data_IF_899392700910
#
_entry.id   IF_899392700910
#
_cell.length_a   1.000
_cell.length_b   1.000
_cell.length_c   1.000
_cell.angle_alpha   90.00
_cell.angle_beta   90.00
_cell.angle_gamma   90.00
#
_symmetry.space_group_name_H-M   'P 1'
#
loop_
_entity.id
_entity.type
_entity.pdbx_description
1 polymer ?
#
# COMPACT_ATOMS: atom_id res chain seq x y z
N UNK A 1 7.99 3.14 -16.32
CA UNK A 1 7.59 3.41 -14.78
C UNK A 1 8.61 3.38 -14.27
N UNK A 2 8.99 3.99 -13.11
CA UNK A 2 9.86 3.21 -11.95
C UNK A 2 8.79 2.68 -11.35
N UNK A 3 8.78 1.48 -10.85
CA UNK A 3 8.00 1.30 -9.41
C UNK A 3 8.16 1.95 -8.12
N UNK A 4 7.45 2.45 -7.68
CA UNK A 4 8.05 3.61 -6.59
C UNK A 4 8.05 2.58 -5.08
N UNK A 5 9.50 2.92 -4.42
CA UNK A 5 9.77 1.76 -3.58
C UNK A 5 9.15 2.83 -2.53
N UNK A 6 8.85 1.37 -1.46
CA UNK A 6 8.47 1.30 -0.25
C UNK A 6 9.30 2.92 0.44
N UNK A 7 10.49 2.82 0.32
CA UNK A 7 11.33 4.55 1.21
C UNK A 7 10.63 5.56 0.45
N UNK A 8 10.57 5.07 -0.82
CA UNK A 8 10.23 6.59 -2.07
C UNK A 8 8.55 6.91 -1.51
N UNK A 9 7.79 6.24 -1.07
CA UNK A 9 6.70 6.41 -0.67
C UNK A 9 6.64 7.58 1.05
N UNK A 10 7.60 6.40 1.79
CA UNK A 10 7.88 6.83 2.93
C UNK A 10 8.19 8.05 3.09
N UNK A 11 9.11 8.42 2.72
CA UNK A 11 9.63 9.61 2.26
C UNK A 11 9.24 10.94 1.92
N UNK A 12 8.42 10.57 1.18
CA UNK A 12 7.24 11.38 0.71
C UNK A 12 6.05 11.75 1.61
N UNK A 13 5.45 10.67 2.48
CA UNK A 13 4.51 10.98 3.36
C UNK A 13 5.05 11.25 4.24
N UNK A 14 6.11 11.73 5.20
CA UNK A 14 7.16 12.10 6.34
C UNK A 14 7.05 13.70 5.54
N UNK A 15 7.56 14.02 4.44
CA UNK A 15 7.24 15.41 3.47
C UNK A 15 5.75 15.74 3.64
N UNK A 16 4.95 15.39 3.26
CA UNK A 16 3.53 15.68 3.80
C UNK A 16 3.26 15.89 4.68
N UNK A 17 3.92 15.23 6.08
CA UNK A 17 3.19 15.62 7.41
C UNK A 17 3.81 16.42 7.84
N UNK A 18 4.91 16.84 7.37
CA UNK A 18 6.02 18.21 7.78
C UNK A 18 5.22 19.12 7.10
N UNK A 19 4.81 19.24 6.23
CA UNK A 19 4.44 20.49 5.51
C UNK A 19 2.85 20.81 6.39
N UNK A 20 1.96 19.41 6.78
CA UNK A 20 1.17 20.04 7.47
C UNK A 20 1.39 20.69 8.46
N UNK A 21 2.45 20.12 9.58
CA UNK A 21 2.59 20.51 10.72
C UNK A 21 2.82 22.48 10.16
N UNK A 22 3.19 22.81 9.63
CA UNK A 22 3.58 24.58 9.29
C UNK A 22 2.41 25.35 9.54
N UNK A 23 2.86 26.36 10.50
CA UNK A 23 1.88 27.08 10.95
C UNK A 23 1.12 28.02 10.27
N UNK A 24 1.49 28.95 8.68
CA UNK A 24 1.65 29.48 7.84
C UNK A 24 0.84 28.45 6.69
N UNK A 25 0.32 27.42 7.00
CA UNK A 25 -0.08 26.93 5.66
C UNK A 25 -1.36 26.95 5.40
N UNK A 26 -2.39 27.73 4.28
CA UNK A 26 -3.26 27.71 3.73
C UNK A 26 -3.86 26.59 3.37
N UNK A 27 -5.38 26.79 3.36
CA UNK A 27 -6.61 25.60 3.30
C UNK A 27 -6.35 24.84 2.05
N UNK A 28 -5.84 25.57 1.16
CA UNK A 28 -5.85 24.59 0.04
C UNK A 28 -4.56 24.13 -0.16
N UNK A 29 -3.48 24.55 0.03
CA UNK A 29 -2.31 23.18 0.64
C UNK A 29 -2.38 22.90 1.32
N UNK A 30 -2.78 22.61 2.44
CA UNK A 30 -3.13 21.41 3.55
C UNK A 30 -4.26 20.52 2.60
N UNK A 31 -5.16 20.66 1.94
CA UNK A 31 -6.02 19.83 1.64
C UNK A 31 -5.00 18.98 0.48
N UNK A 32 -4.22 19.81 -0.55
CA UNK A 32 -3.16 19.25 -1.48
C UNK A 32 -2.39 18.48 -0.65
N UNK A 33 -1.68 18.60 0.47
CA UNK A 33 -0.61 17.99 1.14
C UNK A 33 -1.27 16.20 1.93
N UNK A 34 -2.48 16.84 2.03
CA UNK A 34 -3.25 15.68 2.70
C UNK A 34 -3.13 14.89 1.98
N UNK A 35 -4.16 15.28 0.86
CA UNK A 35 -4.31 13.96 -0.43
C UNK A 35 -2.76 13.26 -0.88
N UNK A 36 -1.97 13.73 -0.97
CA UNK A 36 -0.98 12.98 -1.54
C UNK A 36 -0.17 12.49 -0.08
N UNK A 37 -0.63 12.93 1.37
CA UNK A 37 -0.25 11.95 2.30
C UNK A 37 -1.03 10.82 1.91
N UNK A 38 -2.35 11.12 2.05
CA UNK A 38 -3.11 9.58 1.93
C UNK A 38 -2.69 8.92 0.83
N UNK A 39 -2.52 8.88 -0.22
CA UNK A 39 -2.25 8.20 -1.72
C UNK A 39 -0.24 7.76 -1.68
N UNK A 40 -0.08 8.20 -0.44
CA UNK A 40 1.73 7.42 -0.13
C UNK A 40 1.66 7.09 0.83
N UNK A 41 0.22 6.37 1.53
CA UNK A 41 0.01 5.56 3.07
C UNK A 41 -0.27 4.98 2.09
N UNK A 42 -1.17 4.90 1.28
CA UNK A 42 -1.85 3.94 0.31
C UNK A 42 -1.03 2.63 -0.29
N UNK A 43 -0.07 3.63 -0.70
CA UNK A 43 1.31 2.62 -1.15
C UNK A 43 2.10 1.89 -0.54
N UNK A 44 2.80 2.83 0.98
CA UNK A 44 3.30 2.28 1.80
C UNK A 44 2.36 0.98 2.62
N UNK A 45 1.39 1.12 2.57
CA UNK A 45 0.62 -0.25 3.25
C UNK A 45 0.42 -1.28 2.13
N UNK A 46 0.57 -0.98 0.77
CA UNK A 46 0.61 -1.87 -0.40
C UNK A 46 1.73 -2.94 -0.12
N UNK A 47 3.21 -1.60 -0.56
CA UNK A 47 3.90 -2.69 -0.38
C UNK A 47 4.38 -3.66 0.90
N UNK A 48 3.63 -3.37 2.30
CA UNK A 48 3.87 -3.63 3.43
C UNK A 48 2.93 -4.82 3.31
N UNK A 49 1.86 -5.15 2.63
CA UNK A 49 1.00 -6.50 2.32
C UNK A 49 1.85 -7.24 1.36
N UNK A 50 2.32 -6.73 0.09
CA UNK A 50 3.59 -7.97 -0.87
C UNK A 50 4.55 -8.05 0.20
N UNK A 51 4.76 -7.69 0.95
CA UNK A 51 6.28 -8.33 2.13
C UNK A 51 5.72 -9.25 2.88
N UNK A 52 4.78 -8.92 3.30
CA UNK A 52 4.08 -10.21 4.45
C UNK A 52 3.49 -11.33 3.42
N UNK A 53 2.98 -11.18 2.10
CA UNK A 53 2.67 -12.27 1.42
C UNK A 53 3.60 -13.03 1.10
N UNK A 54 4.80 -12.99 0.52
CA UNK A 54 5.71 -13.19 0.35
C UNK A 54 6.50 -13.64 1.33
N UNK A 55 6.34 -13.59 2.81
CA UNK A 55 7.28 -14.22 3.78
C UNK A 55 6.17 -15.44 4.26
N UNK A 56 4.65 -15.16 4.13
CA UNK A 56 4.14 -16.35 4.67
C UNK A 56 4.46 -17.43 3.07
N UNK A 57 4.06 -17.00 1.96
CA UNK A 57 4.74 -18.19 1.01
C UNK A 57 6.22 -18.71 1.17
N UNK A 58 7.15 -18.08 1.16
CA UNK A 58 8.44 -18.67 2.05
C UNK A 58 7.83 -19.72 3.19
N UNK A 59 7.25 -19.38 3.75
CA UNK A 59 7.23 -19.93 5.11
C UNK A 59 6.29 -21.32 4.75
N UNK A 60 5.03 -21.53 3.84
CA UNK A 60 4.38 -22.18 3.70
C UNK A 60 5.30 -22.92 2.73
N UNK A 61 6.01 -22.84 2.01
CA UNK A 61 7.09 -23.67 1.04
C UNK A 61 8.11 -24.44 2.53
N UNK A 62 8.91 -23.52 2.97
CA UNK A 62 9.67 -24.21 4.28
C UNK A 62 9.50 -25.48 4.49
N UNK A 63 7.78 -25.51 4.97
CA UNK A 63 7.10 -26.27 6.16
C UNK A 63 6.31 -27.31 5.65
N UNK A 64 6.40 -27.25 4.54
CA UNK A 64 6.12 -28.61 3.63
C UNK A 64 4.68 -28.87 3.40
N UNK A 65 3.67 -28.32 4.33
CA UNK A 65 2.62 -28.74 4.33
C UNK A 65 1.52 -27.35 3.82
N UNK A 66 0.81 -28.09 2.47
CA UNK A 66 -0.05 -27.18 1.62
C UNK A 66 -1.21 -26.97 2.64
N UNK A 67 -1.92 -25.58 2.37
CA UNK A 67 -2.90 -25.29 2.20
C UNK A 67 -3.46 -24.47 1.09
N UNK A 68 -4.56 -25.41 0.64
CA UNK A 68 -5.27 -24.51 -0.42
C UNK A 68 -6.17 -23.14 -0.13
N UNK A 69 -6.17 -22.35 -0.82
CA UNK A 69 -7.47 -21.39 -0.59
C UNK A 69 -7.69 -20.98 -2.04
N UNK A 70 -9.09 -21.37 -2.20
CA UNK A 70 -10.04 -21.16 -3.22
C UNK A 70 -9.79 -20.03 -3.77
N UNK A 71 -8.78 -20.19 -5.08
CA UNK A 71 -8.82 -18.39 -5.82
C UNK A 71 -9.80 -18.32 -6.30
N UNK A 72 -10.61 -17.38 -5.97
CA UNK A 72 -12.23 -16.49 -6.36
C UNK A 72 -11.83 -15.73 -7.54
N UNK A 73 -11.64 -16.35 -8.69
CA UNK A 73 -11.87 -15.61 -10.15
C UNK A 73 -13.14 -15.33 -9.57
N UNK A 74 -13.84 -14.24 -9.77
CA UNK A 74 -15.16 -13.45 -9.98
C UNK A 74 -15.48 -13.81 -11.73
N UNK A 75 -16.06 -15.40 -11.99
CA UNK A 75 -16.57 -15.68 -12.42
C UNK A 75 -18.02 -15.49 -12.79
N UNK A 76 -18.08 -13.92 -13.06
CA UNK A 76 -19.19 -13.75 -12.91
C UNK A 76 -20.51 -14.52 -13.41
N UNK A 77 -21.66 -14.65 -12.87
CA UNK A 77 -22.78 -15.44 -13.23
C UNK A 77 -23.04 -15.32 -14.55
N UNK A 78 -22.97 -16.30 -15.51
CA UNK A 78 -23.98 -16.46 -16.82
C UNK A 78 -24.82 -17.84 -16.17
N UNK A 79 -25.79 -17.33 -15.87
CA UNK A 79 -27.31 -17.65 -15.44
C UNK A 79 -27.09 -18.42 -17.18
N UNK A 80 -27.27 -19.82 -16.80
CA UNK A 80 -28.68 -20.59 -17.71
C UNK A 80 -28.12 -22.24 -17.57
#
# INVERSE_FOLDING_TARGET
MAKETFEKALSGLEKAVENLEKEDLSLEEALRWFEQGVERLALCRKALQEAENKIEVLLKERNGHFKTRAFDTDTGDRES
#
